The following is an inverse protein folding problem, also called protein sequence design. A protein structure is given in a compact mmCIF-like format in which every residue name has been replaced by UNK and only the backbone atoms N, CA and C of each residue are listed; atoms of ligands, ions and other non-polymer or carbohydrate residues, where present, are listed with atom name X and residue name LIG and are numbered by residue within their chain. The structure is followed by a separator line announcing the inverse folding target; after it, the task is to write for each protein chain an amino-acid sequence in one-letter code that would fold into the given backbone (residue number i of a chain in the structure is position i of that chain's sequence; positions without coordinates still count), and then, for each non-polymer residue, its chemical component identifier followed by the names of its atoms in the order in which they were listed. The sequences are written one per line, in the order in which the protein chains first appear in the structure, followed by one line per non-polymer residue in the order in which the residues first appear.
data_IF_110643853629
#
_entry.id   IF_110643853629
#
_cell.length_a   1.000
_cell.length_b   1.000
_cell.length_c   1.000
_cell.angle_alpha   90.00
_cell.angle_beta   90.00
_cell.angle_gamma   90.00
#
_symmetry.space_group_name_H-M   'P 1'
#
loop_
_entity.id
_entity.type
_entity.pdbx_description
1 polymer ?
#
# COMPACT_ATOMS: atom_id res chain seq x y z
N UNK A 1 9.34 9.22 3.65
CA UNK A 1 8.23 8.64 2.59
C UNK A 1 8.25 6.83 3.40
N UNK A 2 6.86 6.95 3.95
CA UNK A 2 6.65 5.60 3.77
C UNK A 2 5.70 5.11 2.53
N UNK A 3 7.03 4.01 2.05
CA UNK A 3 5.73 2.93 1.08
C UNK A 3 5.47 1.81 1.71
N UNK A 4 3.90 1.40 1.07
CA UNK A 4 3.20 0.16 1.56
C UNK A 4 3.70 -0.81 0.41
N UNK A 5 4.27 -2.39 0.73
CA UNK A 5 4.36 -2.51 -0.57
C UNK A 5 3.33 -3.90 -0.58
N UNK A 6 2.63 -3.69 -1.97
CA UNK A 6 1.25 -4.63 -1.94
C UNK A 6 1.31 -5.85 -3.24
N UNK A 7 0.75 -7.15 -3.16
CA UNK A 7 0.84 -7.74 -4.24
C UNK A 7 0.43 -7.10 -5.79
N UNK A 8 0.62 -7.68 -6.71
CA UNK A 8 -0.63 -7.47 -7.89
C UNK A 8 -2.15 -8.25 -7.33
N UNK A 9 -3.07 -7.93 -8.14
CA UNK A 9 -4.21 -8.33 -7.86
C UNK A 9 -4.24 -9.65 -8.52
N UNK A 10 -3.75 -10.16 -9.37
CA UNK A 10 -3.76 -11.29 -9.86
C UNK A 10 -3.18 -12.23 -9.38
N UNK A 11 -2.24 -11.56 -8.62
CA UNK A 11 -1.35 -12.66 -8.04
C UNK A 11 -1.86 -13.10 -6.06
N UNK A 12 -1.19 -14.63 -5.81
CA UNK A 12 -2.06 -14.48 -4.44
C UNK A 12 -1.56 -14.24 -3.14
N UNK A 13 -2.77 -13.61 -2.72
CA UNK A 13 -3.17 -13.07 -1.84
C UNK A 13 -3.01 -13.03 -0.24
N UNK A 14 -1.80 -12.78 0.59
CA UNK A 14 -2.05 -12.87 1.27
C UNK A 14 -3.02 -12.20 2.60
N UNK A 15 -2.97 -10.63 1.53
CA UNK A 15 -3.98 -9.61 2.30
C UNK A 15 -4.65 -9.00 1.00
N UNK A 16 -5.78 -8.63 1.55
CA UNK A 16 -6.91 -8.12 0.23
C UNK A 16 -6.36 -7.01 -0.15
N UNK A 17 -6.44 -6.51 -1.05
CA UNK A 17 -6.25 -4.91 -1.52
C UNK A 17 -7.13 -4.85 -2.56
N UNK A 18 -7.83 -3.95 -2.33
CA UNK A 18 -9.20 -2.66 -3.38
C UNK A 18 -8.43 -1.71 -3.77
N UNK A 19 -8.86 -2.31 -5.10
CA UNK A 19 -7.87 -0.91 -5.97
C UNK A 19 -9.36 -0.36 -6.74
N UNK A 20 -9.10 0.75 -7.12
CA UNK A 20 -9.74 1.98 -7.86
C UNK A 20 -10.30 1.40 -9.47
N UNK A 21 -12.09 0.74 -9.37
CA UNK A 21 -12.19 0.39 -10.44
C UNK A 21 -11.77 -1.12 -10.77
N UNK A 22 -11.06 -2.11 -9.81
CA UNK A 22 -10.48 -3.10 -9.65
C UNK A 22 -9.45 -3.96 -10.24
N UNK A 23 -8.78 -2.68 -11.22
CA UNK A 23 -7.44 -2.89 -11.74
C UNK A 23 -6.88 -1.73 -12.23
N UNK A 24 -6.78 -0.55 -11.47
CA UNK A 24 -6.39 0.46 -11.75
C UNK A 24 -5.26 1.05 -10.62
N UNK A 25 -4.28 1.74 -10.78
CA UNK A 25 -3.44 1.78 -9.89
C UNK A 25 -3.68 2.85 -8.72
N UNK A 26 -4.96 2.87 -8.73
CA UNK A 26 -4.82 3.45 -7.73
C UNK A 26 -5.87 2.89 -6.19
N UNK A 27 -4.93 2.95 -4.92
CA UNK A 27 -5.75 2.12 -4.12
C UNK A 27 -6.79 2.80 -2.99
N UNK A 28 -7.98 2.04 -2.96
CA UNK A 28 -8.80 2.29 -2.36
C UNK A 28 -8.90 1.88 -0.52
N UNK A 29 -8.44 0.48 -0.53
CA UNK A 29 -8.38 0.12 0.85
C UNK A 29 -7.72 -1.12 0.84
N UNK A 30 -6.58 -1.13 2.10
CA UNK A 30 -5.61 -2.29 2.00
C UNK A 30 -6.32 -3.31 3.47
N UNK A 31 -6.24 -4.82 3.51
CA UNK A 31 -6.16 -5.31 4.94
C UNK A 31 -4.48 -5.43 5.35
N UNK A 32 -4.04 -5.48 6.59
CA UNK A 32 -2.43 -5.53 6.80
C UNK A 32 -2.54 -5.66 8.23
N UNK A 33 -1.09 -5.92 8.69
CA UNK A 33 -0.87 -6.11 10.02
C UNK A 33 -0.98 -5.44 10.94
N UNK A 34 -0.59 -5.47 12.41
CA UNK A 34 -0.26 -4.44 13.45
C UNK A 34 0.62 -3.26 12.71
N UNK A 35 1.64 -3.41 11.95
CA UNK A 35 3.10 -2.80 12.31
C UNK A 35 3.01 -1.62 11.07
N UNK A 36 2.14 -1.85 9.84
CA UNK A 36 1.84 -1.55 8.47
C UNK A 36 0.66 -0.05 9.11
N UNK A 37 -0.72 -0.76 9.82
CA UNK A 37 -1.40 -0.30 10.44
C UNK A 37 -0.96 1.10 11.70
N UNK A 38 0.22 0.81 12.07
CA UNK A 38 1.00 1.64 13.27
C UNK A 38 1.53 2.91 12.47
N UNK A 39 2.14 2.19 11.14
CA UNK A 39 2.62 3.73 10.21
C UNK A 39 1.64 4.13 9.69
N UNK A 40 0.63 3.92 8.91
CA UNK A 40 -0.58 4.51 8.50
C UNK A 40 -0.93 5.46 9.29
N UNK A 41 -1.56 4.97 10.56
CA UNK A 41 -1.85 5.96 11.69
C UNK A 41 -1.00 6.92 11.84
N UNK A 42 0.25 6.60 11.94
CA UNK A 42 1.19 7.68 12.19
C UNK A 42 1.33 8.66 10.85
N UNK A 43 1.02 8.55 9.75
CA UNK A 43 0.93 9.11 8.85
C UNK A 43 -0.10 9.84 8.65
N UNK A 44 -1.32 9.46 8.55
CA UNK A 44 -2.51 9.60 9.26
C UNK A 44 -2.54 11.00 10.15
N UNK A 45 -2.51 10.57 11.43
CA UNK A 45 -1.68 12.03 12.60
C UNK A 45 -1.16 13.20 12.07
N UNK A 46 0.06 12.88 11.00
CA UNK A 46 0.99 13.92 10.03
C UNK A 46 0.49 14.57 9.26
N UNK A 47 -0.38 14.29 8.87
CA UNK A 47 -1.07 14.41 7.39
C UNK A 47 0.20 14.38 6.11
N UNK A 48 0.74 13.13 6.48
CA UNK A 48 1.93 12.75 5.38
C UNK A 48 1.59 11.88 4.46
N UNK A 49 1.50 11.92 3.07
CA UNK A 49 1.51 10.71 2.18
C UNK A 49 1.91 9.57 2.40
N UNK A 50 0.99 8.32 1.72
CA UNK A 50 1.93 7.52 1.86
C UNK A 50 1.52 7.12 -0.36
N UNK A 51 3.06 5.74 -0.11
CA UNK A 51 2.99 5.62 -1.62
C UNK A 51 2.89 3.85 -1.36
N UNK A 52 2.09 3.91 -2.85
CA UNK A 52 2.28 1.90 -2.96
C UNK A 52 2.50 1.18 -3.80
N UNK A 53 3.62 0.35 -3.61
CA UNK A 53 4.68 -0.40 -4.54
C UNK A 53 3.86 -1.52 -4.99
N UNK A 54 3.28 -1.80 -5.71
CA UNK A 54 2.83 -2.67 -6.31
C UNK A 54 3.65 -3.80 -6.93
N UNK A 55 4.20 -5.16 -6.00
CA UNK A 55 4.96 -5.99 -6.84
C UNK A 55 4.84 -6.58 -7.89
N UNK A 56 5.23 -7.43 -8.52
CA UNK A 56 5.71 -7.48 -10.43
C UNK A 56 4.55 -8.76 -10.19
N UNK A 57 3.89 -9.13 -11.16
CA UNK A 57 3.22 -10.30 -11.55
C UNK A 57 3.19 -10.59 -13.14
N UNK A 58 3.61 -11.64 -13.74
CA UNK A 58 4.44 -11.59 -14.86
C UNK A 58 2.42 -11.59 -15.70
N UNK A 59 2.61 -10.74 -16.45
CA UNK A 59 3.89 -9.92 -16.94
C UNK A 59 4.14 -8.23 -16.87
N UNK A 60 3.44 -7.76 -15.49
CA UNK A 60 3.41 -6.88 -15.08
C UNK A 60 4.81 -6.92 -14.10
N UNK A 61 5.82 -5.77 -14.57
CA UNK A 61 6.72 -5.25 -13.58
C UNK A 61 6.35 -4.82 -11.95
N UNK A 62 7.16 -4.45 -11.11
CA UNK A 62 6.84 -3.81 -10.17
C UNK A 62 6.78 -2.25 -10.57
N UNK A 63 6.11 -1.78 -9.49
CA UNK A 63 6.18 -0.12 -10.03
C UNK A 63 5.25 0.40 -8.53
N UNK A 64 5.72 1.94 -8.30
CA UNK A 64 5.16 2.78 -7.54
C UNK A 64 4.25 3.73 -8.18
N UNK A 65 3.20 2.81 -7.66
CA UNK A 65 1.91 2.70 -8.54
C UNK A 65 0.75 4.10 -7.97
N UNK A 66 0.59 4.76 -6.80
CA UNK A 66 -0.56 5.44 -6.27
C UNK A 66 0.57 6.26 -4.67
N UNK A 67 0.17 7.12 -4.42
CA UNK A 67 0.01 8.17 -3.69
C UNK A 67 -0.98 8.32 -3.18
N UNK A 68 -1.45 8.41 -1.96
CA UNK A 68 -2.38 8.71 -1.22
C UNK A 68 -2.51 9.25 0.38
N UNK A 69 -3.45 10.16 0.69
CA UNK A 69 -3.60 10.08 1.71
C UNK A 69 -4.13 8.86 2.87
N UNK A 70 -3.75 8.50 4.33
CA UNK A 70 -4.88 7.77 4.68
C UNK A 70 -5.60 7.91 5.72
N UNK A 71 -7.30 7.56 5.17
CA UNK A 71 -8.37 8.60 5.57
C UNK A 71 -8.89 7.69 6.98
N UNK A 72 -8.83 6.19 7.16
CA UNK A 72 -8.95 5.80 8.48
C UNK A 72 -8.49 4.51 8.23
N UNK A 73 -7.91 4.19 9.72
CA UNK A 73 -7.23 2.99 10.69
C UNK A 73 -8.16 2.04 11.17
N UNK A 74 -8.80 1.02 11.29
CA UNK A 74 -9.67 0.32 11.78
C UNK A 74 -9.30 -1.35 11.91
N UNK A 75 -9.08 -1.30 13.32
CA UNK A 75 -8.70 -2.93 14.10
C UNK A 75 -10.17 -3.75 13.25
N UNK A 76 -10.21 -4.69 12.93
CA UNK A 76 -10.93 -5.89 12.59
C UNK A 76 -10.91 -6.56 13.84
N UNK A 77 -9.70 -7.26 13.98
CA UNK A 77 -9.20 -8.75 14.89
C UNK A 77 -8.47 -8.18 15.88
N UNK A 78 -7.75 -9.04 16.84
CA UNK A 78 -6.25 -9.25 17.74
C UNK A 78 -5.34 -8.76 16.47
N UNK A 79 -5.40 -9.06 14.88
CA UNK A 79 -4.00 -9.30 14.35
C UNK A 79 -4.39 -8.96 13.05
N UNK A 80 -5.67 -7.77 12.65
CA UNK A 80 -6.11 -7.56 11.23
C UNK A 80 -6.67 -6.51 11.69
N UNK A 81 -5.92 -5.11 10.46
CA UNK A 81 -6.39 -3.84 10.16
C UNK A 81 -7.02 -4.10 8.88
N UNK A 82 -7.39 -2.85 8.63
CA UNK A 82 -8.51 -2.24 7.47
C UNK A 82 -7.85 -1.09 7.42
N UNK A 83 -7.08 -0.96 6.63
CA UNK A 83 -6.49 0.66 5.81
C UNK A 83 -7.19 1.24 4.73
N UNK A 84 -8.11 2.71 4.84
CA UNK A 84 -8.76 3.36 3.89
C UNK A 84 -7.88 4.50 3.23
N UNK A 85 -7.88 4.56 2.37
CA UNK A 85 -7.40 5.86 1.77
C UNK A 85 -8.00 6.59 0.53
N UNK A 86 -7.69 8.09 0.54
CA UNK A 86 -8.29 9.05 -0.06
C UNK A 86 -7.61 9.94 -0.57
N UNK A 87 -7.90 10.70 -1.55
CA UNK A 87 -7.20 11.86 -2.59
C UNK A 87 -6.02 11.05 -3.28
N UNK A 88 -6.15 10.16 -3.49
CA UNK A 88 -5.28 9.00 -4.87
C UNK A 88 -4.91 9.73 -5.81
N UNK A 89 -3.41 9.33 -6.29
CA UNK A 89 -3.34 9.97 -7.16
C UNK A 89 -2.31 8.99 -7.88
N UNK A 90 -2.84 8.80 -9.30
CA UNK A 90 -2.21 7.75 -10.11
C UNK A 90 -0.31 7.70 -9.88
N UNK A 91 0.67 6.94 -10.41
CA UNK A 91 2.19 7.00 -10.00
C UNK A 91 2.17 6.31 -11.01
N UNK A 92 3.49 5.97 -11.70
CA UNK A 92 4.26 5.21 -12.74
C UNK A 92 5.81 5.47 -12.05
N UNK A 93 5.64 5.30 -10.92
CA UNK A 93 8.09 5.45 -10.82
C UNK A 93 8.08 4.03 -11.09
N UNK A 94 9.63 3.53 -11.16
CA UNK A 94 10.58 2.32 -11.22
C UNK A 94 10.63 2.90 -9.98
N UNK A 95 10.42 1.48 -9.02
CA UNK A 95 11.06 1.39 -7.67
C UNK A 95 12.55 1.37 -7.44
N UNK A 96 12.97 2.10 -6.48
CA UNK A 96 14.25 2.15 -6.11
C UNK A 96 14.49 1.10 -5.60
N UNK A 97 13.59 0.70 -4.64
CA UNK A 97 13.74 -0.53 -3.88
C UNK A 97 13.18 -1.79 -4.52
N UNK A 98 14.11 -2.52 -4.12
CA UNK A 98 13.24 -4.09 -3.70
C UNK A 98 12.99 -4.59 -2.97
N UNK A 99 11.49 -4.55 -2.67
CA UNK A 99 10.97 -5.03 -1.52
C UNK A 99 11.89 -6.67 -1.12
N UNK A 100 12.40 -7.67 0.26
CA UNK A 100 12.69 -8.82 0.39
C UNK A 100 10.84 -9.17 0.50
N UNK A 101 11.37 -10.67 0.65
CA UNK A 101 10.32 -11.54 0.55
C UNK A 101 9.34 -11.19 2.14
N UNK A 102 8.33 -11.05 1.89
CA UNK A 102 7.76 -10.66 3.11
C UNK A 102 7.26 -9.34 3.78
N UNK A 103 8.18 -8.65 3.12
CA UNK A 103 8.22 -6.93 3.08
C UNK A 103 7.08 -6.49 2.82
N UNK A 104 6.11 -5.84 3.97
CA UNK A 104 5.30 -5.39 3.72
C UNK A 104 4.82 -3.71 3.64
N UNK A 105 6.62 -3.37 3.99
CA UNK A 105 6.55 -1.72 3.92
C UNK A 105 8.18 -1.43 3.67
N UNK A 106 8.43 0.28 3.77
CA UNK A 106 9.53 0.50 3.42
C UNK A 106 9.45 1.79 3.55
N UNK A 107 10.61 2.45 4.54
CA UNK A 107 10.52 4.00 4.22
C UNK A 107 11.46 4.30 3.06
N UNK A 108 11.09 5.15 2.05
CA UNK A 108 12.57 5.91 0.99
C UNK A 108 12.70 7.53 1.36
N UNK A 109 13.47 7.70 1.16
CA UNK A 109 14.09 9.18 1.40
C UNK A 109 13.45 10.17 0.18
N UNK A 110 13.07 11.32 0.33
CA UNK A 110 12.34 12.51 -0.91
C UNK A 110 12.92 11.73 -2.28
#
# INVERSE_FOLDING_TARGET
MIHIVVRHPDDVQTWKNDWVDGKGPLMKWITTDAEVARHCQTARVTGVRVRFHRCGFQPFVPVVCCDARVKDVQKVSRDFYIVHFEDQVAMNLEPVHKPHQRQNWYRAGP
#
